data_IF_466483253138
#
_entry.id   IF_466483253138
#
_cell.length_a   1.000
_cell.length_b   1.000
_cell.length_c   1.000
_cell.angle_alpha   90.00
_cell.angle_beta   90.00
_cell.angle_gamma   90.00
#
_symmetry.space_group_name_H-M   'P 1'
#
loop_
_entity.id
_entity.type
_entity.pdbx_description
1 polymer ?
#
# COMPACT_ATOMS: atom_id res chain seq x y z
N UNK A 1 -34.62 -4.53 18.32
CA UNK A 1 -34.28 -4.00 16.74
C UNK A 1 -33.42 -2.98 17.16
N UNK A 2 -32.37 -3.35 16.72
CA UNK A 2 -31.41 -2.69 16.74
C UNK A 2 -30.95 -2.37 15.27
N UNK A 3 -31.24 -0.94 14.40
CA UNK A 3 -30.47 -0.91 13.64
C UNK A 3 -28.52 -0.07 13.12
N UNK A 4 -27.84 -1.20 12.79
CA UNK A 4 -26.59 -1.16 12.49
C UNK A 4 -26.59 -0.36 11.85
N UNK A 5 -25.62 0.94 12.31
CA UNK A 5 -25.51 1.80 11.40
C UNK A 5 -24.41 1.40 10.43
N UNK A 6 -24.54 1.45 8.99
CA UNK A 6 -23.45 1.20 8.05
C UNK A 6 -22.53 2.83 8.44
N UNK A 7 -20.90 2.23 8.30
CA UNK A 7 -19.89 2.75 7.67
C UNK A 7 -19.98 2.93 6.24
N UNK A 8 -20.15 4.05 5.58
CA UNK A 8 -20.22 4.30 4.51
C UNK A 8 -18.75 3.80 3.35
N UNK A 9 -18.55 2.95 3.28
CA UNK A 9 -17.33 2.79 2.05
C UNK A 9 -17.59 2.60 1.09
N UNK A 10 -17.55 4.02 0.36
CA UNK A 10 -17.98 3.98 -0.94
C UNK A 10 -17.45 3.20 -1.78
N UNK A 11 -18.11 2.22 -2.60
CA UNK A 11 -17.65 1.32 -3.96
C UNK A 11 -17.11 2.08 -5.35
N UNK A 12 -15.71 2.15 -5.54
CA UNK A 12 -15.65 2.06 -7.14
C UNK A 12 -16.77 1.28 -8.08
N UNK A 13 -17.65 2.18 -8.95
CA UNK A 13 -18.51 1.65 -10.28
C UNK A 13 -17.69 1.62 -11.33
N UNK A 14 -17.30 0.53 -12.00
CA UNK A 14 -16.29 0.23 -13.07
C UNK A 14 -17.41 0.58 -14.34
N UNK A 15 -17.18 1.84 -14.79
CA UNK A 15 -17.78 2.27 -16.31
C UNK A 15 -16.65 2.00 -17.04
N UNK A 16 -17.77 1.11 -18.25
CA UNK A 16 -17.17 0.65 -18.99
C UNK A 16 -16.50 1.66 -20.21
N UNK A 17 -15.55 2.50 -20.59
CA UNK A 17 -15.85 3.33 -22.11
C UNK A 17 -15.97 2.65 -23.20
N UNK A 18 -16.66 3.48 -23.84
CA UNK A 18 -16.75 2.77 -25.32
C UNK A 18 -15.74 2.95 -26.34
N UNK A 19 -15.16 2.39 -27.14
CA UNK A 19 -13.96 2.12 -28.23
C UNK A 19 -14.51 3.13 -28.74
N UNK A 20 -14.08 5.06 -29.01
CA UNK A 20 -14.01 4.98 -30.19
C UNK A 20 -12.94 5.74 -31.19
N UNK A 21 -13.17 4.20 -32.22
CA UNK A 21 -12.00 4.23 -33.52
C UNK A 21 -12.16 5.53 -33.90
N UNK A 22 -11.05 6.23 -34.14
CA UNK A 22 -10.97 7.34 -34.92
C UNK A 22 -10.02 7.77 -35.78
N UNK A 23 -9.80 7.50 -37.42
CA UNK A 23 -9.01 7.35 -38.58
C UNK A 23 -8.05 7.96 -38.93
N UNK A 24 -6.56 7.40 -39.68
CA UNK A 24 -5.64 8.48 -40.21
C UNK A 24 -5.91 9.75 -41.06
N UNK A 25 -5.10 10.27 -40.83
CA UNK A 25 -4.70 11.34 -41.63
C UNK A 25 -2.86 11.64 -41.76
N UNK A 26 -2.32 10.85 -43.05
CA UNK A 26 -1.23 10.96 -43.11
C UNK A 26 -0.85 12.42 -43.94
N UNK A 27 -0.02 12.94 -43.23
CA UNK A 27 0.65 14.18 -43.86
C UNK A 27 2.00 13.58 -44.02
N UNK A 28 2.89 13.93 -45.38
CA UNK A 28 4.36 13.49 -45.78
C UNK A 28 4.56 15.27 -46.00
N UNK A 29 5.85 15.65 -45.35
CA UNK A 29 6.97 16.57 -45.88
C UNK A 29 8.34 16.00 -45.96
N UNK A 30 8.50 16.09 -46.66
CA UNK A 30 9.80 16.09 -46.81
C UNK A 30 10.81 16.90 -47.18
N UNK A 31 11.43 17.48 -46.82
CA UNK A 31 13.58 17.44 -47.03
C UNK A 31 13.62 18.59 -45.97
N UNK A 32 14.93 18.53 -46.27
CA UNK A 32 16.24 19.53 -45.71
C UNK A 32 17.29 18.57 -44.80
N UNK A 33 18.21 18.70 -45.14
CA UNK A 33 19.72 18.49 -44.35
C UNK A 33 20.23 19.72 -43.66
N UNK A 34 20.41 19.53 -42.29
CA UNK A 34 22.24 19.71 -42.32
C UNK A 34 22.43 19.36 -40.97
N UNK A 35 23.27 18.70 -40.63
CA UNK A 35 23.79 18.06 -38.72
C UNK A 35 24.22 19.56 -38.22
N UNK A 36 24.22 18.88 -37.04
CA UNK A 36 24.61 19.58 -35.40
C UNK A 36 24.41 18.77 -34.22
N UNK A 37 25.15 17.72 -34.31
CA UNK A 37 25.62 16.89 -33.29
C UNK A 37 25.32 17.59 -31.95
N UNK A 38 24.13 17.86 -31.24
CA UNK A 38 23.83 18.49 -29.76
C UNK A 38 23.35 17.32 -28.80
N UNK A 39 24.92 16.88 -28.32
CA UNK A 39 24.60 16.27 -27.11
C UNK A 39 23.43 16.29 -26.50
N UNK A 40 22.83 14.72 -26.16
CA UNK A 40 21.51 14.58 -25.49
C UNK A 40 21.71 14.89 -24.03
N UNK A 41 21.17 15.72 -23.19
CA UNK A 41 21.62 15.83 -21.54
C UNK A 41 21.01 13.97 -21.41
N UNK A 42 21.95 13.20 -20.85
CA UNK A 42 21.27 11.74 -20.43
C UNK A 42 20.59 12.49 -19.16
N UNK A 43 19.05 11.87 -19.56
CA UNK A 43 17.98 11.81 -18.66
C UNK A 43 18.91 10.91 -17.00
N UNK A 44 18.71 11.20 -16.00
CA UNK A 44 19.08 10.26 -14.82
C UNK A 44 18.87 8.68 -15.14
N UNK A 45 18.78 8.00 -15.59
CA UNK A 45 18.38 6.34 -14.90
C UNK A 45 17.46 6.09 -13.83
N UNK A 46 16.43 6.26 -13.70
CA UNK A 46 15.11 6.02 -12.76
C UNK A 46 15.53 4.52 -13.03
N UNK A 47 16.61 4.30 -12.27
CA UNK A 47 16.57 2.97 -10.67
C UNK A 47 14.70 2.52 -10.15
N UNK A 48 14.35 1.99 -11.07
CA UNK A 48 12.93 1.28 -10.38
C UNK A 48 13.51 0.06 -9.62
N UNK A 49 12.71 0.18 -8.37
CA UNK A 49 12.71 -0.75 -7.38
C UNK A 49 13.10 -2.38 -8.07
N UNK A 50 11.53 -2.44 -9.25
CA UNK A 50 11.30 -3.68 -9.97
C UNK A 50 12.74 -3.97 -11.14
N UNK A 51 13.86 -3.18 -11.21
CA UNK A 51 14.89 -3.37 -12.24
C UNK A 51 15.82 -4.67 -11.38
N UNK A 52 15.93 -5.29 -10.38
CA UNK A 52 16.34 -5.82 -9.80
C UNK A 52 16.37 -7.36 -9.18
N UNK A 53 14.90 -7.45 -9.60
CA UNK A 53 14.49 -8.78 -9.16
C UNK A 53 15.01 -9.75 -10.33
N UNK A 54 15.00 -9.32 -11.96
CA UNK A 54 14.98 -10.03 -12.79
C UNK A 54 16.11 -9.64 -13.73
N UNK A 55 16.61 -10.46 -13.75
CA UNK A 55 18.02 -11.11 -14.56
C UNK A 55 17.88 -12.27 -15.04
N UNK A 56 17.19 -12.92 -15.82
CA UNK A 56 17.41 -14.29 -16.20
C UNK A 56 18.66 -15.22 -15.97
N UNK A 57 19.64 -14.23 -16.37
CA UNK A 57 21.00 -15.35 -15.78
C UNK A 57 21.48 -15.32 -14.33
N UNK A 58 20.61 -14.84 -13.31
CA UNK A 58 21.11 -14.97 -11.72
C UNK A 58 20.38 -15.66 -10.88
N UNK A 59 19.05 -15.65 -11.94
CA UNK A 59 17.77 -16.30 -11.20
C UNK A 59 17.02 -15.20 -9.52
N UNK A 60 16.14 -16.03 -9.00
CA UNK A 60 15.81 -14.98 -8.40
C UNK A 60 16.31 -14.95 -6.84
N UNK A 61 16.39 -13.39 -6.43
CA UNK A 61 17.38 -13.07 -5.49
C UNK A 61 16.82 -13.13 -3.96
N UNK A 62 16.61 -14.28 -3.20
CA UNK A 62 15.38 -14.24 -2.10
C UNK A 62 15.97 -13.46 -0.75
N UNK A 63 16.83 -12.43 -1.08
CA UNK A 63 17.41 -11.67 -0.11
C UNK A 63 16.66 -10.64 0.21
N UNK A 64 15.57 -10.92 1.71
CA UNK A 64 14.80 -9.28 2.20
C UNK A 64 15.84 -8.11 1.62
N UNK A 65 14.53 -7.57 1.64
CA UNK A 65 14.53 -5.83 1.02
C UNK A 65 13.65 -5.26 1.64
N UNK A 66 13.46 -5.08 3.46
CA UNK A 66 12.68 -4.75 3.78
C UNK A 66 12.72 -2.86 3.81
N UNK A 67 12.14 -2.15 3.83
CA UNK A 67 11.70 -0.71 3.42
C UNK A 67 11.31 -0.01 4.85
N UNK A 68 12.24 0.61 5.30
CA UNK A 68 11.94 1.63 6.68
C UNK A 68 11.34 2.57 6.40
N UNK A 69 10.04 2.94 6.60
CA UNK A 69 9.47 4.24 6.62
C UNK A 69 10.37 5.05 8.07
N UNK A 70 10.72 6.53 7.47
CA UNK A 70 11.19 7.07 8.67
C UNK A 70 10.45 8.45 8.32
N UNK A 71 10.52 9.10 9.44
CA UNK A 71 9.79 10.93 9.87
C UNK A 71 11.27 11.08 9.93
N UNK A 72 11.92 12.06 9.23
CA UNK A 72 13.22 12.52 9.14
C UNK A 72 12.87 14.61 9.80
N UNK A 73 11.71 14.73 10.11
CA UNK A 73 11.16 16.37 10.46
C UNK A 73 11.83 17.21 9.50
N UNK A 74 12.31 16.84 8.31
CA UNK A 74 12.34 17.80 7.11
C UNK A 74 11.29 18.85 6.61
N UNK A 75 10.24 18.44 6.78
CA UNK A 75 8.55 18.74 5.97
C UNK A 75 7.58 18.52 7.48
N UNK A 76 7.75 19.63 8.28
CA UNK A 76 6.62 19.06 9.04
C UNK A 76 5.23 20.30 8.96
N UNK A 77 4.15 19.70 9.13
CA UNK A 77 2.88 19.94 9.48
C UNK A 77 1.82 19.33 10.62
N UNK A 78 0.87 19.93 11.00
CA UNK A 78 -0.08 19.60 12.29
C UNK A 78 -0.13 21.12 13.42
N UNK A 79 -0.39 20.60 14.51
CA UNK A 79 -0.26 21.62 15.27
C UNK A 79 -0.07 21.13 16.69
N UNK A 80 -0.18 21.67 17.55
CA UNK A 80 0.31 20.91 19.23
C UNK A 80 0.30 19.67 19.26
N UNK A 81 -1.18 18.87 18.84
CA UNK A 81 -2.08 17.78 19.08
C UNK A 81 -1.44 16.77 18.15
N UNK A 82 -1.14 17.25 16.88
CA UNK A 82 -0.80 16.21 15.81
C UNK A 82 0.60 17.06 15.10
N UNK A 83 1.23 16.24 15.10
CA UNK A 83 2.66 16.01 13.90
C UNK A 83 2.48 15.44 12.46
N UNK A 84 2.45 15.73 11.75
CA UNK A 84 2.25 15.00 10.23
C UNK A 84 3.65 15.36 9.62
N UNK A 85 4.89 13.90 9.64
CA UNK A 85 5.86 14.20 8.80
C UNK A 85 5.54 14.15 7.26
N UNK A 86 5.44 15.20 6.66
CA UNK A 86 5.34 14.50 4.90
C UNK A 86 7.01 14.63 4.12
N UNK A 87 8.15 14.51 4.84
CA UNK A 87 9.53 14.81 4.18
C UNK A 87 9.61 13.60 3.37
N UNK A 88 8.81 12.50 3.14
CA UNK A 88 8.58 11.18 2.32
C UNK A 88 7.74 11.16 1.68
N UNK A 89 6.78 12.37 1.12
CA UNK A 89 5.82 12.19 0.23
C UNK A 89 6.22 11.49 -1.21
N UNK A 90 7.23 11.87 -1.51
CA UNK A 90 7.44 11.36 -2.88
C UNK A 90 8.00 9.90 -3.01
N UNK A 91 8.35 9.47 -1.68
CA UNK A 91 8.55 8.13 -1.61
C UNK A 91 7.14 7.02 -1.41
N UNK A 92 6.15 7.89 -1.75
CA UNK A 92 4.78 7.60 -1.27
C UNK A 92 4.01 6.94 0.27
N UNK A 93 4.66 7.81 0.57
CA UNK A 93 3.99 7.65 2.10
C UNK A 93 4.51 8.92 3.01
N UNK A 94 3.91 9.52 4.43
CA UNK A 94 3.39 10.23 5.05
C UNK A 94 4.10 9.44 6.48
N UNK A 95 4.34 10.21 7.82
CA UNK A 95 3.96 9.52 8.85
C UNK A 95 3.55 10.75 9.70
N UNK A 96 2.32 10.49 10.63
CA UNK A 96 1.86 10.92 11.27
C UNK A 96 1.57 10.99 12.98
N UNK A 97 1.92 11.01 13.88
CA UNK A 97 1.79 10.96 15.39
C UNK A 97 0.35 12.08 15.96
N UNK A 98 -0.38 11.39 16.88
CA UNK A 98 -0.67 12.17 17.63
C UNK A 98 0.10 11.98 19.18
N UNK A 99 0.04 13.24 19.60
CA UNK A 99 0.85 14.17 20.80
C UNK A 99 -0.15 14.88 21.82
N UNK A 100 -1.23 14.91 21.84
CA UNK A 100 -2.14 14.87 22.67
C UNK A 100 -2.77 13.49 24.04
N UNK A 101 -3.51 13.85 24.66
CA UNK A 101 -3.87 13.15 25.75
C UNK A 101 -4.59 12.03 25.71
N UNK A 102 -4.30 10.93 24.91
CA UNK A 102 -5.12 9.44 25.47
C UNK A 102 -6.39 9.58 24.36
N UNK A 103 -6.79 10.44 23.86
CA UNK A 103 -8.30 10.28 23.05
C UNK A 103 -7.55 9.59 21.77
N UNK A 104 -8.92 9.14 21.27
CA UNK A 104 -8.88 7.82 19.98
C UNK A 104 -8.86 9.00 18.88
N UNK A 105 -8.10 8.90 17.79
CA UNK A 105 -7.73 9.66 16.83
C UNK A 105 -8.10 9.19 15.77
N UNK A 106 -8.76 9.48 14.58
CA UNK A 106 -8.91 8.73 13.50
C UNK A 106 -8.20 10.36 12.52
N UNK A 107 -7.42 9.58 11.09
CA UNK A 107 -6.91 10.42 10.11
C UNK A 107 -7.59 9.73 9.32
N UNK A 108 -8.10 10.67 8.41
CA UNK A 108 -8.33 10.67 7.22
C UNK A 108 -7.38 11.19 6.03
N UNK A 109 -7.62 10.65 4.86
CA UNK A 109 -6.43 10.87 3.88
C UNK A 109 -7.85 10.55 2.75
N UNK A 110 -8.46 11.44 1.95
CA UNK A 110 -8.70 12.18 0.50
C UNK A 110 -8.06 11.94 -0.37
N UNK A 111 -8.05 10.97 -1.14
CA UNK A 111 -7.29 10.92 -2.48
C UNK A 111 -7.21 12.19 -3.24
N UNK A 112 -6.72 11.99 -5.01
CA UNK A 112 -7.30 13.08 -5.96
C UNK A 112 -8.36 11.71 -6.44
N UNK A 113 -8.72 11.39 -6.57
CA UNK A 113 -9.80 10.50 -6.91
C UNK A 113 -11.14 10.60 -6.12
N UNK A 114 -10.90 10.82 -4.86
CA UNK A 114 -12.26 11.08 -4.06
C UNK A 114 -12.39 9.88 -3.37
N UNK A 115 -11.07 8.69 -3.29
CA UNK A 115 -12.05 7.97 -2.41
C UNK A 115 -10.95 7.80 -0.90
N UNK A 116 -11.44 7.97 0.45
CA UNK A 116 -11.19 8.05 1.47
C UNK A 116 -11.09 6.91 2.16
N UNK A 117 -9.62 7.38 2.81
CA UNK A 117 -9.16 5.98 3.67
C UNK A 117 -8.79 6.48 5.13
N UNK A 118 -8.77 5.33 6.58
CA UNK A 118 -9.40 5.87 7.33
C UNK A 118 -8.55 4.96 8.04
N UNK A 119 -7.43 5.73 9.01
CA UNK A 119 -6.72 4.64 9.56
C UNK A 119 -6.31 5.59 11.41
N UNK A 120 -6.53 4.67 12.01
CA UNK A 120 -6.23 5.25 13.81
C UNK A 120 -4.67 5.36 14.30
N UNK A 121 -5.03 6.20 14.64
CA UNK A 121 -3.48 6.84 15.10
C UNK A 121 -3.05 6.33 16.74
N UNK A 122 -1.80 5.96 16.89
CA UNK A 122 -1.40 5.11 18.18
C UNK A 122 -1.51 6.32 19.06
N UNK A 123 -2.32 5.80 20.02
CA UNK A 123 -2.17 6.21 21.77
C UNK A 123 -0.27 6.53 22.56
N UNK A 124 0.22 5.80 22.28
CA UNK A 124 1.62 5.47 22.21
C UNK A 124 2.17 6.73 21.55
N UNK A 125 1.65 7.64 21.34
CA UNK A 125 2.17 8.95 20.29
C UNK A 125 3.51 8.68 19.39
N UNK A 126 3.64 7.23 19.42
CA UNK A 126 4.41 6.58 17.86
C UNK A 126 4.08 6.94 16.62
N UNK A 127 4.80 7.25 15.76
CA UNK A 127 4.42 7.65 14.11
C UNK A 127 3.60 6.15 13.49
N UNK A 128 2.52 6.74 13.18
CA UNK A 128 2.15 5.38 12.18
C UNK A 128 2.64 6.09 10.34
N UNK A 129 2.91 5.14 9.82
CA UNK A 129 3.23 5.06 8.45
C UNK A 129 1.84 4.85 7.44
N UNK A 130 1.75 6.23 6.79
CA UNK A 130 0.38 6.16 6.24
C UNK A 130 0.17 6.56 4.58
N UNK A 131 -0.01 5.33 3.94
CA UNK A 131 0.53 4.76 2.53
C UNK A 131 -0.22 6.12 1.67
N UNK A 132 0.14 6.61 0.76
CA UNK A 132 -0.11 7.55 -0.77
C UNK A 132 -0.17 7.02 -1.97
N UNK A 133 -1.75 6.01 -2.32
CA UNK A 133 -1.77 5.12 -2.96
C UNK A 133 -2.47 5.22 -4.04
N UNK A 134 -2.75 6.52 -4.37
CA UNK A 134 -3.47 6.72 -5.48
C UNK A 134 -2.86 7.78 -6.54
N UNK A 135 -1.36 7.72 -6.47
CA UNK A 135 -0.44 8.33 -7.52
C UNK A 135 -0.21 9.86 -6.74
N UNK A 136 -0.24 10.50 -8.46
CA UNK A 136 0.23 12.21 -7.79
C UNK A 136 -0.91 12.66 -8.05
N UNK A 137 -1.06 14.17 -7.22
CA UNK A 137 -2.00 15.11 -7.19
C UNK A 137 -2.03 15.40 -5.77
N UNK A 138 -2.78 15.96 -5.47
CA UNK A 138 -3.95 17.17 -4.33
C UNK A 138 -4.49 15.64 -3.66
N UNK A 139 -3.69 15.49 -2.12
CA UNK A 139 -4.88 15.10 -1.02
C UNK A 139 -4.94 16.23 -0.17
N UNK A 140 -6.27 15.56 0.62
CA UNK A 140 -6.65 16.13 1.65
C UNK A 140 -6.47 15.35 3.01
N UNK A 141 -5.90 16.10 3.97
CA UNK A 141 -5.42 15.41 5.25
C UNK A 141 -6.42 16.34 6.32
N UNK A 142 -7.42 15.00 6.94
CA UNK A 142 -8.73 15.38 7.69
C UNK A 142 -8.11 14.50 9.06
N UNK A 143 -7.81 15.31 10.18
CA UNK A 143 -7.73 14.35 11.44
C UNK A 143 -8.95 15.27 12.76
N UNK A 144 -9.31 13.99 13.17
CA UNK A 144 -10.56 14.15 14.12
C UNK A 144 -9.97 13.32 15.07
N UNK A 145 -10.18 14.40 16.55
CA UNK A 145 -10.50 14.00 17.59
C UNK A 145 -11.76 13.22 18.29
N UNK A 146 -11.79 11.82 19.07
CA UNK A 146 -12.64 10.96 19.49
C UNK A 146 -13.37 12.71 20.79
N UNK A 147 -14.50 12.53 20.88
CA UNK A 147 -15.23 12.77 22.10
C UNK A 147 -16.31 12.15 22.90
N UNK A 148 -17.07 11.70 22.28
CA UNK A 148 -17.79 11.25 23.17
C UNK A 148 -18.78 10.05 21.89
N UNK A 149 -19.41 8.80 22.31
CA UNK A 149 -19.87 8.30 21.61
C UNK A 149 -19.29 7.46 20.04
N UNK A 150 -20.46 8.58 19.01
CA UNK A 150 -19.64 8.39 17.68
C UNK A 150 -19.37 10.11 17.02
N UNK A 151 -19.05 10.79 18.31
CA UNK A 151 -18.66 11.78 17.85
C UNK A 151 -17.21 12.00 17.62
N UNK A 152 -16.85 13.07 16.71
CA UNK A 152 -15.63 13.25 16.63
C UNK A 152 -15.14 15.00 16.34
N UNK A 153 -14.90 15.58 16.89
CA UNK A 153 -14.36 16.96 16.51
C UNK A 153 -13.29 17.11 15.40
N UNK A 154 -13.05 18.07 14.76
CA UNK A 154 -12.48 18.52 13.84
C UNK A 154 -10.67 18.89 14.44
N UNK A 155 -9.63 18.10 14.67
CA UNK A 155 -8.27 18.98 15.01
C UNK A 155 -7.49 19.29 14.37
N UNK A 156 -7.58 18.53 13.02
CA UNK A 156 -6.56 19.04 11.65
C UNK A 156 -7.06 19.32 10.48
N UNK A 157 -6.96 19.51 9.55
CA UNK A 157 -7.53 19.49 8.31
C UNK A 157 -6.74 20.70 7.27
N UNK A 158 -5.88 19.62 6.39
CA UNK A 158 -4.91 20.43 5.59
C UNK A 158 -4.84 19.75 3.59
N UNK A 159 -4.28 20.55 2.98
CA UNK A 159 -3.79 20.00 1.59
C UNK A 159 -2.23 19.72 1.17
N UNK A 160 -2.05 18.37 0.74
CA UNK A 160 -0.54 18.78 0.22
C UNK A 160 -0.56 17.59 -1.50
N UNK A 161 0.41 18.41 -1.76
CA UNK A 161 0.87 17.84 -3.35
C UNK A 161 1.77 16.95 -3.32
N UNK A 162 1.19 15.99 -3.66
CA UNK A 162 2.16 14.74 -4.06
C UNK A 162 2.77 14.39 -5.49
N UNK A 163 3.69 14.30 -5.50
CA UNK A 163 4.48 13.70 -6.60
C UNK A 163 5.43 12.76 -6.50
N UNK A 164 5.30 11.51 -7.00
CA UNK A 164 5.52 10.17 -6.42
C UNK A 164 6.94 10.17 -7.18
N UNK A 165 8.07 9.52 -6.76
CA UNK A 165 9.19 9.02 -7.95
C UNK A 165 9.36 8.10 -8.26
N UNK A 166 8.59 6.80 -7.59
CA UNK A 166 8.60 5.74 -8.04
C UNK A 166 6.97 5.17 -7.81
N UNK A 167 5.85 5.11 -8.46
CA UNK A 167 4.82 4.78 -8.34
C UNK A 167 4.94 3.35 -7.94
N UNK A 168 5.53 2.61 -7.20
CA UNK A 168 5.66 1.06 -7.15
C UNK A 168 6.05 1.58 -5.41
N UNK A 169 6.52 2.57 -4.77
CA UNK A 169 7.13 2.86 -3.36
C UNK A 169 5.80 2.42 -2.22
N UNK A 170 4.46 3.25 -2.77
CA UNK A 170 4.01 2.98 -1.62
C UNK A 170 3.24 1.85 -1.44
N UNK A 171 3.72 0.67 -2.06
CA UNK A 171 3.23 -0.83 -2.39
C UNK A 171 4.12 -1.70 -1.68
N UNK A 172 5.66 -0.91 -1.36
CA UNK A 172 6.99 -1.80 -1.08
C UNK A 172 6.82 -1.40 0.42
N UNK A 173 6.62 -0.50 0.84
CA UNK A 173 6.51 0.26 2.61
C UNK A 173 5.57 -0.75 3.43
N UNK A 174 6.05 -1.42 4.69
CA UNK A 174 5.36 -1.35 5.66
C UNK A 174 4.61 0.06 6.18
N UNK A 175 3.19 -0.57 6.47
CA UNK A 175 1.78 0.59 7.13
C UNK A 175 1.26 -0.04 7.82
N UNK A 176 0.44 0.93 8.29
CA UNK A 176 -0.27 0.29 9.45
C UNK A 176 -0.86 -1.02 9.29
N UNK A 177 -1.75 -0.99 7.98
CA UNK A 177 -2.33 -2.45 7.90
C UNK A 177 -1.65 -3.34 7.68
N UNK A 178 -0.55 -3.47 7.14
CA UNK A 178 0.46 -4.22 6.67
C UNK A 178 2.11 -4.18 7.27
N UNK A 179 2.17 -4.00 9.41
CA UNK A 179 3.67 -3.87 9.60
C UNK A 179 4.51 -5.07 9.65
N UNK A 180 5.70 -5.11 9.23
CA UNK A 180 7.12 -5.90 9.56
C UNK A 180 7.93 -5.21 9.35
N UNK A 181 8.92 -5.65 9.75
CA UNK A 181 10.46 -5.30 10.03
C UNK A 181 11.39 -6.54 9.10
N UNK A 182 12.82 -6.26 9.07
CA UNK A 182 13.56 -6.99 8.90
C UNK A 182 13.82 -7.93 10.31
N UNK A 183 13.29 -7.99 11.17
CA UNK A 183 13.47 -9.06 11.84
C UNK A 183 11.88 -10.02 12.37
N UNK A 184 10.89 -9.53 11.19
CA UNK A 184 9.83 -10.54 11.45
C UNK A 184 10.48 -11.89 11.16
N UNK A 185 9.30 -12.77 11.47
CA UNK A 185 9.08 -14.16 11.05
C UNK A 185 9.16 -14.23 9.76
N UNK A 186 8.23 -13.60 9.40
CA UNK A 186 7.15 -13.52 7.97
C UNK A 186 8.20 -13.28 6.87
N UNK A 187 9.16 -12.35 7.20
CA UNK A 187 10.30 -11.78 6.40
C UNK A 187 10.76 -13.10 6.06
N UNK A 188 11.54 -13.37 6.70
CA UNK A 188 12.95 -14.55 6.94
C UNK A 188 11.73 -15.63 6.35
N UNK A 189 10.21 -16.41 6.45
CA UNK A 189 9.95 -17.82 6.15
C UNK A 189 9.46 -17.16 4.77
N UNK A 190 9.37 -15.88 3.81
CA UNK A 190 9.64 -15.00 2.79
C UNK A 190 10.90 -15.77 2.06
N UNK A 191 11.93 -15.19 2.40
CA UNK A 191 13.04 -15.21 2.11
C UNK A 191 13.43 -17.05 2.25
N UNK A 192 13.15 -17.36 2.91
CA UNK A 192 13.18 -19.34 2.89
C UNK A 192 12.11 -19.79 1.70
N UNK A 193 11.02 -19.37 1.47
CA UNK A 193 9.93 -20.10 0.67
C UNK A 193 10.34 -19.73 -1.12
N UNK A 194 11.13 -18.42 -0.82
CA UNK A 194 11.06 -18.21 -2.30
C UNK A 194 13.32 -18.23 -2.84
N UNK A 195 13.72 -18.88 -1.83
CA UNK A 195 15.11 -19.65 -2.37
C UNK A 195 15.68 -20.33 -3.40
N UNK A 196 14.59 -20.97 -4.15
CA UNK A 196 14.95 -21.89 -5.10
C UNK A 196 14.09 -21.39 -6.49
N UNK A 197 13.29 -20.62 -6.29
CA UNK A 197 12.96 -20.06 -7.48
C UNK A 197 13.25 -19.68 -8.68
N UNK A 198 12.25 -19.41 -10.20
CA UNK A 198 13.18 -18.83 -10.73
C UNK A 198 13.25 -17.25 -10.66
N UNK A 199 11.38 -17.01 -10.58
CA UNK A 199 10.91 -15.55 -11.37
C UNK A 199 10.05 -15.29 -10.41
N UNK A 200 9.59 -13.93 -10.39
CA UNK A 200 8.51 -13.05 -9.64
C UNK A 200 7.11 -14.23 -9.18
N UNK A 201 6.78 -14.65 -10.38
CA UNK A 201 5.35 -15.31 -10.25
C UNK A 201 5.70 -16.81 -9.57
N UNK A 202 6.84 -17.26 -9.98
CA UNK A 202 6.66 -18.55 -8.56
C UNK A 202 7.11 -18.18 -7.22
N UNK A 203 7.47 -17.02 -6.88
CA UNK A 203 7.90 -16.30 -5.83
C UNK A 203 6.17 -15.52 -4.81
N UNK A 204 5.49 -15.54 -6.10
CA UNK A 204 3.86 -15.37 -5.69
C UNK A 204 3.16 -16.51 -5.21
N UNK A 205 3.81 -17.83 -6.38
CA UNK A 205 2.85 -18.83 -6.13
C UNK A 205 3.51 -19.93 -4.98
N UNK A 206 4.42 -19.54 -4.25
CA UNK A 206 5.20 -20.28 -3.22
C UNK A 206 4.87 -19.41 -1.98
N UNK A 207 4.40 -18.38 -2.48
CA UNK A 207 4.29 -17.86 -0.90
C UNK A 207 3.01 -18.17 -0.88
N UNK A 208 2.13 -17.50 -1.37
CA UNK A 208 0.25 -18.24 -1.70
C UNK A 208 0.07 -19.41 -1.62
N UNK A 209 0.67 -20.74 -1.95
CA UNK A 209 0.66 -22.19 -1.88
C UNK A 209 0.89 -22.35 -0.10
N UNK A 210 1.71 -21.74 0.58
CA UNK A 210 2.55 -21.73 2.02
C UNK A 210 1.18 -21.35 2.79
N UNK A 211 0.82 -20.01 2.88
CA UNK A 211 -0.35 -19.04 3.72
C UNK A 211 -1.48 -19.86 3.20
N UNK A 212 -2.48 -20.34 2.10
CA UNK A 212 -3.36 -21.40 1.97
C UNK A 212 -2.87 -22.75 2.99
N UNK A 213 -2.29 -23.47 2.67
CA UNK A 213 -2.18 -24.49 3.44
C UNK A 213 -1.65 -24.60 4.68
N UNK A 214 -1.22 -23.48 4.99
CA UNK A 214 -0.82 -23.65 6.99
C UNK A 214 -1.14 -22.81 7.72
N UNK A 215 -2.10 -21.52 7.21
CA UNK A 215 -3.05 -20.92 7.80
C UNK A 215 -5.16 -20.96 8.03
N UNK A 216 -5.29 -21.89 8.94
CA UNK A 216 -6.61 -21.84 8.93
C UNK A 216 -7.65 -20.64 9.03
N UNK A 217 -8.64 -20.68 8.49
CA UNK A 217 -9.41 -19.66 9.00
C UNK A 217 -10.01 -19.92 10.48
N UNK A 218 -10.08 -18.25 10.94
CA UNK A 218 -10.82 -17.98 12.46
C UNK A 218 -12.15 -17.63 12.35
N UNK A 219 -13.51 -18.83 12.01
CA UNK A 219 -14.35 -18.30 11.99
C UNK A 219 -15.25 -17.44 13.44
N UNK A 220 -14.40 -17.90 14.55
CA UNK A 220 -14.70 -16.75 15.58
C UNK A 220 -14.06 -15.67 15.88
N UNK A 221 -12.89 -15.34 15.69
CA UNK A 221 -12.22 -14.17 15.01
C UNK A 221 -13.21 -13.42 14.15
N UNK A 222 -13.43 -14.52 13.19
CA UNK A 222 -14.33 -13.58 11.95
C UNK A 222 -15.70 -13.00 12.43
N UNK A 223 -16.07 -13.44 13.68
CA UNK A 223 -17.42 -13.38 14.07
C UNK A 223 -17.20 -11.71 15.35
N UNK A 224 -16.38 -11.59 15.84
CA UNK A 224 -16.05 -11.06 17.35
C UNK A 224 -14.97 -9.76 16.67
N UNK A 225 -14.20 -9.82 16.08
CA UNK A 225 -13.52 -9.17 15.52
C UNK A 225 -13.60 -7.50 15.62
N UNK A 226 -13.17 -6.84 16.91
CA UNK A 226 -13.93 -5.55 16.69
C UNK A 226 -13.16 -4.60 15.76
N UNK A 227 -14.01 -3.62 15.04
CA UNK A 227 -14.03 -2.67 14.43
C UNK A 227 -12.41 -1.41 14.53
N UNK A 228 -11.45 -1.33 13.68
CA UNK A 228 -9.95 -0.91 14.06
C UNK A 228 -8.97 -2.13 14.29
N UNK A 229 -9.48 -3.42 14.41
CA UNK A 229 -8.61 -4.58 14.43
C UNK A 229 -7.20 -4.09 13.31
N UNK A 230 -6.19 -4.71 13.52
CA UNK A 230 -4.89 -3.76 12.48
C UNK A 230 -4.12 -5.81 13.02
N UNK A 231 -3.99 -6.45 11.55
CA UNK A 231 -3.60 -7.75 11.67
C UNK A 231 -2.00 -7.52 12.03
N UNK A 232 -1.64 -8.50 13.47
CA UNK A 232 0.00 -8.87 13.33
C UNK A 232 0.78 -9.94 12.03
N UNK A 233 1.49 -10.03 11.56
CA UNK A 233 1.51 -11.00 10.44
C UNK A 233 2.17 -11.98 10.95
N UNK A 234 3.57 -11.83 11.99
CA UNK A 234 4.01 -12.99 12.81
C UNK A 234 3.14 -13.64 13.87
N UNK A 235 2.10 -12.89 14.16
CA UNK A 235 1.15 -13.39 15.52
C UNK A 235 0.45 -14.92 14.58
N UNK A 236 -0.38 -13.94 13.22
CA UNK A 236 -0.53 -14.97 12.03
C UNK A 236 0.31 -15.78 11.80
N UNK A 237 1.29 -16.06 11.68
CA UNK A 237 2.23 -17.18 10.94
C UNK A 237 2.68 -17.81 12.21
N UNK A 238 2.61 -17.74 13.51
CA UNK A 238 2.58 -18.47 14.71
C UNK A 238 1.43 -19.10 14.56
N UNK A 239 0.56 -18.50 15.09
CA UNK A 239 -0.77 -19.46 15.47
C UNK A 239 -0.84 -20.53 13.90
N UNK A 240 -1.21 -19.81 12.81
CA UNK A 240 -1.27 -20.77 11.58
C UNK A 240 -2.83 -20.60 11.43
N UNK A 241 -4.00 -19.33 12.35
CA UNK A 241 -5.25 -19.08 11.99
C UNK A 241 -5.05 -17.58 11.76
N UNK A 242 -6.08 -17.40 11.06
CA UNK A 242 -6.82 -15.66 11.06
C UNK A 242 -7.60 -15.46 9.91
N UNK A 243 -8.31 -14.42 9.79
CA UNK A 243 -9.01 -14.20 9.00
C UNK A 243 -8.79 -13.31 7.73
N UNK A 244 -9.98 -13.16 6.67
CA UNK A 244 -9.09 -12.58 5.32
C UNK A 244 -8.48 -11.82 5.06
N UNK A 245 -8.10 -10.55 6.11
CA UNK A 245 -7.61 -9.22 6.15
C UNK A 245 -5.93 -10.28 7.01
N UNK A 246 -6.29 -10.54 7.80
CA UNK A 246 -4.44 -12.03 8.36
C UNK A 246 -4.26 -12.19 7.45
N UNK A 247 -4.83 -13.30 6.40
CA UNK A 247 -3.93 -13.67 5.09
C UNK A 247 -3.71 -12.55 4.11
N UNK A 248 -4.33 -11.84 3.84
CA UNK A 248 -4.05 -10.72 2.83
C UNK A 248 -2.58 -9.97 3.62
N UNK A 249 -2.64 -9.50 4.92
CA UNK A 249 -1.66 -8.62 5.60
C UNK A 249 0.12 -9.45 5.92
N UNK A 250 -0.42 -10.94 5.80
CA UNK A 250 0.72 -11.97 6.05
C UNK A 250 1.33 -11.42 4.51
N UNK A 251 0.28 -12.30 3.71
CA UNK A 251 0.65 -12.40 1.92
C UNK A 251 1.63 -11.35 1.88
N UNK A 252 0.88 -10.12 1.72
CA UNK A 252 1.56 -8.11 1.58
C UNK A 252 3.15 -8.22 2.16
N UNK A 253 3.27 -8.44 3.58
CA UNK A 253 4.07 -8.23 4.23
C UNK A 253 5.46 -8.97 3.69
N UNK A 254 4.97 -10.56 3.15
CA UNK A 254 6.09 -11.85 2.78
C UNK A 254 6.40 -11.05 1.36
N UNK A 255 5.62 -10.90 0.62
CA UNK A 255 5.82 -10.67 -0.60
C UNK A 255 6.86 -8.93 -0.75
N UNK A 256 6.39 -7.75 -0.18
CA UNK A 256 7.00 -6.84 -0.02
C UNK A 256 8.20 -6.82 0.26
N UNK A 257 8.44 -8.16 1.34
CA UNK A 257 10.12 -8.05 1.92
C UNK A 257 11.01 -8.97 0.93
N UNK A 258 10.17 -9.54 -0.38
CA UNK A 258 11.07 -10.08 -1.17
C UNK A 258 11.08 -8.65 -2.53
N UNK A 259 10.42 -7.50 -1.96
CA UNK A 259 10.37 -6.50 -3.27
C UNK A 259 9.56 -6.44 -4.72
N UNK A 260 8.40 -7.07 -4.19
CA UNK A 260 7.25 -7.32 -5.11
C UNK A 260 5.98 -6.18 -4.72
N UNK A 261 5.95 -5.34 -5.46
CA UNK A 261 5.33 -4.53 -4.96
C UNK A 261 3.60 -5.23 -4.29
N UNK A 262 2.95 -4.95 -3.81
CA UNK A 262 1.92 -5.63 -3.42
C UNK A 262 1.01 -4.66 -2.75
N UNK A 263 -0.35 -4.33 -3.22
CA UNK A 263 -1.43 -3.77 -2.92
C UNK A 263 -2.04 -4.68 -1.83
N UNK A 264 -2.46 -4.23 -0.48
CA UNK A 264 -3.38 -4.91 0.17
C UNK A 264 -5.07 -4.06 -0.26
N UNK A 265 -5.73 -4.77 -0.27
CA UNK A 265 -6.71 -4.52 -0.39
C UNK A 265 -8.62 -4.43 0.37
N UNK A 266 -9.08 -3.84 0.66
CA UNK A 266 -10.20 -4.16 1.29
C UNK A 266 -11.85 -4.02 0.90
N UNK A 267 -12.52 -4.87 0.46
CA UNK A 267 -13.77 -4.34 -0.12
C UNK A 267 -14.87 -5.14 -0.10
N UNK A 268 -16.10 -5.20 -1.04
CA UNK A 268 -17.19 -6.34 -1.22
C UNK A 268 -17.20 -7.09 -1.80
N UNK A 269 -16.40 -8.26 -2.26
CA UNK A 269 -16.54 -8.91 -3.00
C UNK A 269 -18.10 -9.96 -3.01
N UNK A 270 -19.30 -8.98 -4.11
CA UNK A 270 -20.17 -9.67 -3.87
C UNK A 270 -20.88 -8.73 -2.50
N UNK A 271 -21.46 -9.91 -1.87
CA UNK A 271 -22.48 -9.67 -0.71
C UNK A 271 -21.14 -9.38 0.46
N UNK A 272 -19.95 -10.30 0.40
CA UNK A 272 -19.26 -10.39 1.21
C UNK A 272 -17.98 -9.54 2.08
N UNK A 273 -18.04 -8.92 2.60
CA UNK A 273 -16.85 -7.64 2.67
C UNK A 273 -15.35 -9.06 3.27
N UNK A 274 -14.41 -8.52 2.66
CA UNK A 274 -13.53 -8.93 2.15
C UNK A 274 -12.06 -8.51 2.30
N UNK A 275 -11.23 -9.16 2.13
CA UNK A 275 -9.57 -8.36 1.67
C UNK A 275 -9.07 -9.59 1.10
N UNK A 276 -7.84 -9.11 0.28
CA UNK A 276 -7.55 -9.41 -1.00
C UNK A 276 -6.15 -8.71 -1.54
N UNK A 277 -5.49 -9.42 -2.03
CA UNK A 277 -3.96 -8.71 -2.63
C UNK A 277 -4.05 -8.62 -3.72
N UNK A 278 -3.52 -7.75 -4.48
CA UNK A 278 -3.03 -7.43 -5.84
C UNK A 278 -1.57 -7.01 -5.99
N UNK A 279 -0.40 -7.91 -6.99
CA UNK A 279 0.89 -7.94 -6.86
C UNK A 279 1.53 -7.32 -8.13
N UNK A 280 2.31 -6.34 -8.28
CA UNK A 280 3.22 -6.24 -9.85
C UNK A 280 3.94 -6.90 -10.14
N UNK A 281 4.15 -7.64 -11.57
CA UNK A 281 5.15 -8.67 -11.89
C UNK A 281 5.43 -7.95 -13.64
N UNK A 282 6.95 -7.94 -13.66
CA UNK A 282 7.14 -6.97 -14.84
C UNK A 282 6.59 -7.53 -15.99
N UNK A 283 6.75 -8.59 -16.14
CA UNK A 283 6.16 -9.25 -17.39
C UNK A 283 4.51 -9.85 -17.64
N UNK A 284 3.83 -9.22 -16.59
CA UNK A 284 2.66 -9.42 -16.32
C UNK A 284 1.76 -7.76 -16.08
N UNK A 285 1.87 -7.12 -15.07
CA UNK A 285 1.65 -6.12 -14.81
C UNK A 285 0.66 -6.23 -13.26
N UNK A 286 -0.14 -5.55 -12.88
CA UNK A 286 -0.82 -5.96 -12.03
C UNK A 286 -1.57 -7.26 -12.02
N UNK A 287 -1.03 -8.50 -11.44
CA UNK A 287 -1.98 -9.21 -11.23
C UNK A 287 -3.36 -9.14 -9.53
N UNK A 288 -4.55 -9.51 -10.27
CA UNK A 288 -4.87 -8.64 -8.79
C UNK A 288 -6.00 -10.31 -8.73
N UNK A 289 -6.53 -9.70 -7.48
CA UNK A 289 -7.75 -10.76 -6.86
C UNK A 289 -6.84 -12.01 -6.53
N UNK A 290 -6.33 -12.06 -5.99
CA UNK A 290 -5.39 -12.90 -5.25
C UNK A 290 -5.61 -13.13 -3.75
N UNK A 291 -6.41 -14.66 -3.44
CA UNK A 291 -6.99 -15.05 -2.06
C UNK A 291 -8.52 -14.74 -2.44
#
# INVERSE_FOLDING_TARGET
MNRLHRGELYMKKFWKKPWISCLLALFLFAAGCSGQASARPQEPERETASDQADDPAKGWNSTPRVLVPEAPGTVLMGNSSIEIDVSNISKGYLMARYVGNGAKVKFFIETPDQVRYTYDLPASQSYAALPLTAGNGTYTLDVREHVEGDLYSNLYKDTIEVAIENEFSPFLYPNQYTWFTEDSQAVSKASGLTRDVKDGLEAVGAVYDFVISNVSYDEEKARTVESGYLPDVDETLESGKGICFDYAALMTAMLRSQGIPTKLEIGYSGEVYHAWISTWLKEKGWVENII
#
